data_IF_856503094849
#
_entry.id   IF_856503094849
#
_cell.length_a   1.000
_cell.length_b   1.000
_cell.length_c   1.000
_cell.angle_alpha   90.00
_cell.angle_beta   90.00
_cell.angle_gamma   90.00
#
_symmetry.space_group_name_H-M   'P 1'
#
loop_
_entity.id
_entity.type
_entity.pdbx_description
1 polymer ?
#
# COMPACT_ATOMS: atom_id res chain seq x y z
N UNK A 1 17.57 8.63 -26.21
CA UNK A 1 17.33 6.84 -25.98
C UNK A 1 15.67 6.41 -25.98
N UNK A 2 15.12 7.21 -24.85
CA UNK A 2 13.70 6.69 -24.97
C UNK A 2 13.39 6.65 -26.46
N UNK A 3 13.24 7.86 -27.34
CA UNK A 3 12.61 7.45 -28.98
C UNK A 3 13.02 6.24 -29.36
N UNK A 4 14.10 5.84 -28.86
CA UNK A 4 14.46 4.57 -30.00
C UNK A 4 14.09 3.15 -29.47
N UNK A 5 14.15 3.63 -27.94
CA UNK A 5 13.45 1.69 -26.82
C UNK A 5 11.64 1.95 -27.09
N UNK A 6 10.76 3.42 -27.51
CA UNK A 6 10.06 3.22 -28.29
C UNK A 6 9.80 2.82 -29.50
N UNK A 7 10.40 3.06 -30.21
CA UNK A 7 10.45 2.36 -31.86
C UNK A 7 11.07 1.00 -31.68
N UNK A 8 11.80 0.69 -30.62
CA UNK A 8 12.05 -0.87 -30.93
C UNK A 8 10.73 -1.74 -30.27
N UNK A 9 9.80 -1.61 -29.15
CA UNK A 9 8.96 -1.73 -28.84
C UNK A 9 7.21 -2.15 -29.85
N UNK A 10 7.79 -1.19 -31.15
CA UNK A 10 6.81 -0.85 -32.55
C UNK A 10 7.35 -1.85 -33.63
N UNK A 11 8.23 -2.81 -33.16
CA UNK A 11 9.08 -3.45 -34.44
C UNK A 11 8.05 -4.68 -34.66
N UNK A 12 8.26 -5.27 -35.88
CA UNK A 12 7.09 -6.00 -36.04
C UNK A 12 7.86 -7.70 -35.60
N UNK A 13 9.15 -7.79 -35.18
CA UNK A 13 9.83 -8.70 -34.63
C UNK A 13 9.89 -8.39 -32.65
N UNK A 14 8.87 -7.27 -32.35
CA UNK A 14 9.03 -7.05 -31.28
C UNK A 14 8.33 -8.16 -30.19
N UNK A 15 7.34 -8.89 -30.61
CA UNK A 15 7.15 -9.63 -29.35
C UNK A 15 7.69 -11.62 -29.55
N UNK A 16 8.83 -11.11 -30.29
CA UNK A 16 9.77 -12.40 -30.30
C UNK A 16 10.91 -11.95 -28.94
N UNK A 17 11.14 -13.41 -28.15
CA UNK A 17 12.07 -13.30 -27.41
C UNK A 17 11.79 -11.87 -26.20
N UNK A 18 10.62 -12.03 -25.90
CA UNK A 18 10.17 -10.56 -24.66
C UNK A 18 10.54 -9.24 -25.20
N UNK A 19 11.33 -8.92 -26.40
CA UNK A 19 11.53 -7.92 -26.69
C UNK A 19 10.79 -6.49 -26.59
N UNK A 20 9.94 -6.72 -26.59
CA UNK A 20 8.28 -5.66 -26.08
C UNK A 20 8.77 -5.31 -24.98
N UNK A 21 8.32 -6.44 -23.94
CA UNK A 21 8.45 -6.04 -22.21
C UNK A 21 10.15 -5.62 -21.89
N UNK A 22 11.08 -6.10 -22.89
CA UNK A 22 12.21 -5.36 -22.22
C UNK A 22 12.35 -4.21 -22.59
N UNK A 23 11.86 -3.48 -23.80
CA UNK A 23 12.02 -2.43 -24.31
C UNK A 23 11.36 -1.30 -23.30
N UNK A 24 10.17 -1.86 -22.65
CA UNK A 24 9.15 -1.20 -22.08
C UNK A 24 9.60 -1.19 -20.45
N UNK A 25 10.56 -2.38 -19.69
CA UNK A 25 11.50 -2.21 -18.37
C UNK A 25 12.26 -1.24 -18.33
N UNK A 26 13.17 -1.48 -19.72
CA UNK A 26 14.05 -0.27 -19.78
C UNK A 26 13.56 1.58 -19.71
N UNK A 27 12.61 1.26 -20.27
CA UNK A 27 12.10 2.64 -20.47
C UNK A 27 11.99 3.18 -19.03
N UNK A 28 10.72 1.96 -18.25
CA UNK A 28 10.70 2.70 -16.99
C UNK A 28 11.67 2.91 -15.76
N UNK A 29 12.63 1.83 -16.27
CA UNK A 29 14.00 2.27 -15.06
C UNK A 29 15.01 3.39 -15.54
N UNK A 30 14.57 4.02 -16.68
CA UNK A 30 15.15 5.14 -17.28
C UNK A 30 14.59 6.18 -16.77
N UNK A 31 13.44 6.20 -16.98
CA UNK A 31 12.32 7.29 -16.13
C UNK A 31 12.73 7.73 -14.87
N UNK A 32 12.71 6.42 -14.12
CA UNK A 32 12.50 6.27 -12.78
C UNK A 32 14.20 6.75 -12.57
N UNK A 33 14.91 6.53 -12.93
CA UNK A 33 16.16 7.36 -12.90
C UNK A 33 16.66 8.39 -13.58
N UNK A 34 15.76 9.21 -14.26
CA UNK A 34 15.77 10.61 -15.08
C UNK A 34 16.55 11.42 -13.82
N UNK A 35 17.59 12.23 -14.34
CA UNK A 35 17.22 13.69 -14.03
C UNK A 35 16.32 14.70 -13.65
N UNK A 36 16.21 16.11 -12.91
CA UNK A 36 15.15 17.16 -12.91
C UNK A 36 14.85 18.16 -13.89
N UNK A 37 16.36 18.12 -14.84
CA UNK A 37 16.70 18.58 -15.78
C UNK A 37 15.89 17.67 -17.13
N UNK A 38 15.75 16.25 -16.97
CA UNK A 38 14.99 15.58 -17.79
C UNK A 38 13.51 15.77 -18.00
N UNK A 39 13.03 16.86 -17.48
CA UNK A 39 11.15 16.95 -17.09
C UNK A 39 10.53 17.07 -18.36
N UNK A 40 11.18 17.76 -18.98
CA UNK A 40 10.59 18.11 -20.59
C UNK A 40 10.44 16.75 -21.54
N UNK A 41 11.42 15.78 -21.36
CA UNK A 41 11.46 14.67 -21.87
C UNK A 41 10.49 14.13 -21.49
N UNK A 42 10.07 13.96 -19.70
CA UNK A 42 9.23 12.66 -19.39
C UNK A 42 8.16 12.80 -19.57
N UNK A 43 7.35 14.80 -19.64
CA UNK A 43 6.08 15.18 -20.18
C UNK A 43 6.27 14.76 -21.91
N UNK A 44 6.89 14.74 -22.36
CA UNK A 44 6.46 14.64 -23.73
C UNK A 44 6.00 13.00 -24.17
N UNK A 45 7.20 12.08 -22.82
CA UNK A 45 6.90 10.73 -23.06
C UNK A 45 5.80 10.26 -22.39
N UNK A 46 5.09 10.67 -21.22
CA UNK A 46 3.59 10.68 -20.73
C UNK A 46 2.58 10.69 -22.34
N UNK A 47 2.60 11.80 -22.95
CA UNK A 47 1.63 12.39 -24.15
C UNK A 47 1.80 11.10 -25.13
N UNK A 48 3.36 10.72 -25.27
CA UNK A 48 2.92 9.22 -26.09
C UNK A 48 2.46 8.06 -25.76
N UNK A 49 2.98 8.19 -24.36
CA UNK A 49 2.45 6.52 -23.87
C UNK A 49 0.62 6.59 -23.45
N UNK A 50 0.07 7.17 -23.05
CA UNK A 50 -1.20 8.13 -22.87
C UNK A 50 -1.70 7.76 -24.72
N UNK A 51 -1.42 8.09 -25.86
CA UNK A 51 -1.99 7.75 -27.37
C UNK A 51 -1.60 6.48 -26.91
N UNK A 52 -0.57 5.93 -26.96
CA UNK A 52 -0.41 4.64 -27.19
C UNK A 52 -1.89 3.89 -26.68
N UNK A 53 -1.61 3.84 -25.21
CA UNK A 53 -2.70 3.75 -24.45
C UNK A 53 -4.29 3.70 -24.74
N UNK A 54 -4.19 4.61 -25.45
CA UNK A 54 -5.80 5.06 -25.91
C UNK A 54 -5.71 4.49 -27.55
N UNK A 55 -4.79 4.21 -28.07
CA UNK A 55 -4.63 3.52 -29.53
C UNK A 55 -5.05 2.20 -29.47
N UNK A 56 -4.28 1.17 -27.73
CA UNK A 56 -4.57 0.24 -27.92
C UNK A 56 -6.06 -0.48 -27.41
N UNK A 57 -6.65 0.66 -26.80
CA UNK A 57 -8.07 0.70 -26.44
C UNK A 57 -8.78 0.50 -27.85
N UNK A 58 -9.25 1.12 -28.15
CA UNK A 58 -9.50 1.35 -29.97
C UNK A 58 -9.01 0.58 -30.70
N UNK A 59 -8.32 0.26 -30.53
CA UNK A 59 -7.88 -1.36 -31.69
C UNK A 59 -8.60 -2.86 -30.72
N UNK A 60 -8.61 -2.99 -29.55
CA UNK A 60 -9.11 -4.00 -28.82
C UNK A 60 -10.84 -4.21 -29.18
N UNK A 61 -11.19 -2.96 -28.86
CA UNK A 61 -12.98 -2.88 -29.55
C UNK A 61 -13.18 -3.40 -30.72
N UNK A 62 -11.98 -3.37 -31.65
CA UNK A 62 -12.78 -4.16 -32.99
C UNK A 62 -12.05 -5.53 -32.76
N UNK A 63 -10.88 -6.36 -31.88
CA UNK A 63 -10.36 -7.40 -31.81
C UNK A 63 -11.44 -8.61 -32.20
N UNK A 64 -11.08 -8.93 -32.85
CA UNK A 64 -12.20 -10.42 -33.51
C UNK A 64 -11.33 -11.87 -32.67
N UNK A 65 -10.11 -12.02 -32.74
CA UNK A 65 -9.24 -13.10 -32.52
C UNK A 65 -8.93 -13.25 -30.42
N UNK A 66 -9.16 -14.20 -29.98
CA UNK A 66 -8.58 -14.41 -28.87
C UNK A 66 -7.13 -14.19 -28.68
N UNK A 67 -6.12 -14.52 -29.77
CA UNK A 67 -5.00 -14.32 -29.52
C UNK A 67 -4.35 -12.80 -29.74
N UNK A 68 -4.97 -11.83 -30.32
CA UNK A 68 -5.16 -10.80 -30.70
C UNK A 68 -5.58 -10.18 -29.45
N UNK A 69 -6.32 -10.54 -28.73
CA UNK A 69 -6.30 -9.32 -27.34
C UNK A 69 -5.62 -9.95 -26.14
N UNK A 70 -4.91 -11.42 -26.12
CA UNK A 70 -4.20 -11.73 -25.38
C UNK A 70 -3.02 -10.75 -25.12
N UNK A 71 -2.72 -10.84 -26.68
CA UNK A 71 -1.29 -9.63 -26.80
C UNK A 71 -1.73 -8.23 -26.75
N UNK A 72 -2.82 -7.66 -26.80
CA UNK A 72 -3.11 -6.55 -26.73
C UNK A 72 -3.12 -6.40 -25.30
N UNK A 73 -3.65 -7.24 -24.46
CA UNK A 73 -3.60 -6.89 -22.63
C UNK A 73 -2.31 -6.75 -22.03
N UNK A 74 -1.60 -7.67 -22.75
CA UNK A 74 0.13 -7.77 -22.16
C UNK A 74 0.52 -6.41 -22.53
N UNK A 75 0.16 -5.43 -23.71
CA UNK A 75 0.76 -4.59 -24.41
C UNK A 75 -0.25 -3.51 -23.33
N UNK A 76 -1.59 -3.57 -22.56
CA UNK A 76 -2.01 -2.41 -21.61
C UNK A 76 -1.51 -2.92 -20.27
N UNK A 77 -0.87 -3.66 -19.89
CA UNK A 77 -0.52 -4.18 -18.73
C UNK A 77 0.50 -2.81 -18.40
N UNK A 78 1.96 -3.71 -19.58
CA UNK A 78 3.21 -2.79 -20.35
C UNK A 78 2.90 -1.27 -19.99
N UNK A 79 2.09 -0.63 -20.67
CA UNK A 79 1.82 0.71 -20.45
C UNK A 79 1.16 1.41 -19.17
N UNK A 80 0.20 0.42 -18.81
CA UNK A 80 0.13 0.63 -17.51
C UNK A 80 0.88 1.30 -16.64
N UNK A 81 1.83 -0.04 -16.31
CA UNK A 81 2.94 0.18 -15.59
C UNK A 81 4.26 1.14 -15.91
N UNK A 82 4.43 1.47 -17.42
CA UNK A 82 5.24 2.73 -17.72
C UNK A 82 4.15 3.82 -17.46
N UNK A 83 2.77 4.15 -17.39
CA UNK A 83 2.17 5.16 -16.87
C UNK A 83 2.28 5.06 -15.73
N UNK A 84 2.64 4.39 -14.52
CA UNK A 84 3.14 4.68 -13.12
C UNK A 84 4.23 5.54 -12.85
N UNK A 85 5.29 5.12 -13.92
CA UNK A 85 6.59 5.38 -13.90
C UNK A 85 6.53 6.99 -13.79
N UNK A 86 5.97 7.29 -15.23
CA UNK A 86 6.15 8.64 -15.70
C UNK A 86 4.93 9.61 -14.53
N UNK A 87 3.94 9.03 -14.20
CA UNK A 87 3.28 9.96 -13.64
C UNK A 87 3.91 10.28 -11.90
N UNK A 88 4.97 9.35 -11.44
CA UNK A 88 5.81 9.32 -9.78
C UNK A 88 6.43 10.19 -10.55
N UNK A 89 6.96 11.14 -11.92
CA UNK A 89 7.98 12.06 -12.11
C UNK A 89 7.34 13.48 -12.11
N UNK A 90 5.76 13.24 -12.69
CA UNK A 90 5.43 14.18 -12.70
C UNK A 90 5.06 15.58 -11.65
N UNK A 91 5.14 17.00 -12.47
CA UNK A 91 4.99 17.58 -11.27
C UNK A 91 3.55 17.97 -10.78
N UNK A 92 3.11 18.46 -9.56
CA UNK A 92 1.79 18.52 -9.03
C UNK A 92 1.15 19.54 -9.68
N UNK A 93 1.56 21.06 -10.14
CA UNK A 93 1.06 21.65 -10.90
C UNK A 93 1.03 21.30 -13.00
N UNK A 94 1.41 20.21 -13.37
CA UNK A 94 1.00 19.60 -14.82
C UNK A 94 -0.07 18.53 -14.32
N UNK A 95 0.21 17.84 -13.19
CA UNK A 95 -0.48 16.82 -13.23
C UNK A 95 -2.19 16.79 -13.08
N UNK A 96 -3.05 18.25 -13.12
CA UNK A 96 -4.17 18.72 -13.71
C UNK A 96 -4.57 18.78 -15.30
N UNK A 97 -3.41 18.92 -16.41
CA UNK A 97 -3.42 19.03 -17.31
C UNK A 97 -3.39 17.67 -18.16
N UNK A 98 -3.06 16.38 -17.85
CA UNK A 98 -3.04 14.78 -17.37
C UNK A 98 -4.01 14.20 -17.41
N UNK A 99 -4.47 14.14 -16.03
CA UNK A 99 -5.12 13.49 -15.46
C UNK A 99 -6.35 12.67 -15.98
N UNK A 100 -7.00 13.69 -16.60
CA UNK A 100 -8.62 14.01 -17.40
C UNK A 100 -8.43 12.92 -18.14
N UNK A 101 -7.13 13.07 -19.02
CA UNK A 101 -6.97 11.32 -20.35
C UNK A 101 -6.28 10.51 -19.56
N UNK A 102 -5.56 10.55 -18.66
CA UNK A 102 -4.96 9.41 -17.82
C UNK A 102 -6.61 8.55 -17.66
N UNK A 103 -7.16 9.51 -16.55
CA UNK A 103 -8.30 8.80 -15.81
C UNK A 103 -9.46 7.90 -17.04
N UNK A 104 -9.74 8.77 -17.78
CA UNK A 104 -10.84 8.42 -19.13
C UNK A 104 -10.02 6.96 -19.64
N UNK A 105 -8.43 6.64 -20.10
CA UNK A 105 -8.03 5.61 -20.48
C UNK A 105 -8.28 4.43 -18.99
N UNK A 106 -7.98 4.99 -18.08
CA UNK A 106 -7.91 3.57 -16.78
C UNK A 106 -9.71 3.28 -16.44
N UNK A 107 -10.57 4.13 -16.42
CA UNK A 107 -12.01 3.69 -16.70
C UNK A 107 -12.29 2.87 -17.51
N UNK A 108 -11.68 3.07 -18.60
CA UNK A 108 -12.11 2.46 -19.99
C UNK A 108 -11.47 0.75 -19.98
N UNK A 109 -10.49 0.91 -19.32
CA UNK A 109 -9.44 -0.38 -19.16
C UNK A 109 -10.43 -1.20 -18.21
N UNK A 110 -10.92 -0.71 -17.10
CA UNK A 110 -11.62 -1.37 -15.58
C UNK A 110 -13.18 -1.59 -16.28
N UNK A 111 -13.97 -1.16 -17.01
CA UNK A 111 -15.35 -1.28 -17.87
C UNK A 111 -15.01 -2.34 -18.36
N UNK A 112 -14.01 -2.38 -19.28
CA UNK A 112 -13.81 -3.90 -19.93
C UNK A 112 -13.24 -4.89 -19.29
N UNK A 113 -12.59 -5.20 -18.28
CA UNK A 113 -12.18 -5.73 -17.48
C UNK A 113 -13.37 -6.16 -16.89
N UNK A 114 -14.61 -5.26 -16.24
CA UNK A 114 -15.43 -5.88 -15.32
C UNK A 114 -16.57 -6.91 -15.93
N UNK A 115 -16.33 -6.90 -17.69
CA UNK A 115 -17.22 -7.60 -18.65
C UNK A 115 -16.71 -8.70 -19.09
N UNK A 116 -15.01 -9.02 -18.47
CA UNK A 116 -14.75 -9.86 -19.27
C UNK A 116 -13.97 -10.71 -18.36
N UNK A 117 -13.96 -12.62 -18.21
CA UNK A 117 -13.51 -13.13 -17.21
C UNK A 117 -11.73 -13.47 -16.95
N UNK A 118 -11.23 -12.65 -18.18
CA UNK A 118 -9.83 -13.19 -18.57
C UNK A 118 -8.93 -11.53 -18.20
N UNK A 119 -9.41 -10.70 -17.36
CA UNK A 119 -8.83 -8.76 -17.47
C UNK A 119 -7.81 -9.26 -16.26
N UNK A 120 -7.46 -9.92 -15.57
CA UNK A 120 -6.81 -10.06 -13.91
C UNK A 120 -6.20 -8.75 -13.62
N UNK A 121 -4.88 -9.27 -14.31
CA UNK A 121 -3.42 -8.53 -14.59
C UNK A 121 -4.06 -7.08 -14.90
N UNK A 122 -4.67 -6.89 -16.13
CA UNK A 122 -4.79 -5.48 -16.37
C UNK A 122 -5.53 -4.64 -15.19
N UNK A 123 -6.73 -5.08 -14.78
CA UNK A 123 -7.57 -4.55 -13.79
C UNK A 123 -6.55 -3.87 -12.62
N UNK A 124 -5.48 -5.02 -11.94
CA UNK A 124 -4.52 -4.92 -11.18
C UNK A 124 -3.97 -3.56 -11.28
N UNK A 125 -3.09 -3.71 -12.97
CA UNK A 125 -2.14 -2.52 -13.41
C UNK A 125 -2.96 -1.26 -13.28
N UNK A 126 -4.35 -1.12 -13.83
CA UNK A 126 -4.90 0.17 -13.77
C UNK A 126 -5.41 0.52 -12.48
N UNK A 127 -5.56 -0.36 -11.45
CA UNK A 127 -5.80 0.11 -10.29
C UNK A 127 -4.61 0.80 -9.52
N UNK A 128 -3.43 -0.06 -9.46
CA UNK A 128 -2.04 0.47 -9.35
C UNK A 128 -1.97 1.59 -10.20
N UNK A 129 -2.16 2.14 -11.45
CA UNK A 129 -1.68 3.30 -11.84
C UNK A 129 -2.72 4.70 -11.52
N UNK A 130 -3.66 3.90 -11.29
CA UNK A 130 -5.03 4.80 -10.39
C UNK A 130 -4.38 5.51 -9.11
N UNK A 131 -4.10 4.53 -8.30
CA UNK A 131 -2.98 4.38 -6.76
C UNK A 131 -2.27 5.68 -7.14
N UNK A 132 -0.79 5.73 -7.97
CA UNK A 132 -0.14 6.78 -8.33
C UNK A 132 -0.61 8.07 -8.53
N UNK A 133 -2.01 8.16 -9.63
CA UNK A 133 -2.49 9.21 -10.03
C UNK A 133 -3.13 10.07 -8.33
N UNK A 134 -3.51 8.83 -7.50
CA UNK A 134 -3.92 9.66 -5.99
C UNK A 134 -2.97 10.10 -5.58
N UNK A 135 -1.44 9.71 -5.55
CA UNK A 135 -0.59 10.29 -4.72
C UNK A 135 -0.17 11.65 -5.79
N UNK A 136 -0.18 11.55 -6.46
CA UNK A 136 0.36 12.80 -7.68
C UNK A 136 -1.02 14.05 -7.23
N UNK A 137 -2.20 14.22 -7.77
CA UNK A 137 -3.37 14.55 -7.45
C UNK A 137 -3.95 15.03 -5.86
N UNK A 138 -3.75 13.72 -5.25
CA UNK A 138 -3.88 14.59 -3.80
C UNK A 138 -5.57 14.44 -3.36
N UNK A 139 -5.79 15.62 -2.91
CA UNK A 139 -7.36 15.78 -2.97
C UNK A 139 -8.58 16.20 -3.92
N UNK A 140 -7.56 16.80 -5.12
CA UNK A 140 -8.21 16.84 -6.43
C UNK A 140 -8.47 15.92 -7.40
N UNK A 141 -7.79 14.90 -6.93
CA UNK A 141 -8.74 13.81 -7.38
C UNK A 141 -10.16 13.17 -7.41
N UNK A 142 -10.99 13.85 -6.57
CA UNK A 142 -11.80 14.08 -5.72
C UNK A 142 -13.13 13.77 -6.79
N UNK A 143 -13.33 15.17 -8.00
CA UNK A 143 -13.50 14.86 -8.65
C UNK A 143 -13.47 14.04 -9.84
N UNK A 144 -13.10 12.54 -9.68
CA UNK A 144 -13.13 11.40 -10.29
C UNK A 144 -13.91 9.83 -9.74
N UNK A 145 -14.26 10.45 -8.09
CA UNK A 145 -14.79 9.19 -7.46
C UNK A 145 -15.98 8.62 -7.71
N UNK A 146 -17.03 9.80 -7.77
CA UNK A 146 -17.93 9.23 -8.44
C UNK A 146 -17.93 8.56 -9.75
N UNK A 147 -17.21 8.62 -10.75
CA UNK A 147 -17.37 7.59 -11.90
C UNK A 147 -16.34 6.22 -11.44
N UNK A 148 -15.46 6.47 -10.15
CA UNK A 148 -14.37 5.90 -10.16
C UNK A 148 -14.98 4.21 -9.05
N UNK A 149 -16.10 4.93 -8.04
CA UNK A 149 -16.26 4.41 -7.46
C UNK A 149 -16.75 2.76 -6.85
N UNK A 150 -17.80 2.74 -8.11
CA UNK A 150 -18.28 1.77 -8.70
C UNK A 150 -17.27 0.41 -9.36
N UNK A 151 -16.01 0.79 -9.40
CA UNK A 151 -15.41 -0.12 -10.28
C UNK A 151 -13.98 -0.63 -8.67
N UNK A 152 -13.77 0.71 -8.20
CA UNK A 152 -13.43 0.19 -7.01
C UNK A 152 -14.00 -1.01 -6.02
N UNK A 153 -15.47 -0.38 -5.78
CA UNK A 153 -15.83 -1.61 -5.12
C UNK A 153 -16.33 -3.04 -5.60
N UNK A 154 -16.41 -3.14 -7.16
CA UNK A 154 -16.20 -4.38 -7.84
C UNK A 154 -15.12 -4.72 -6.94
N UNK A 155 -14.01 -4.57 -7.60
CA UNK A 155 -12.58 -4.84 -6.87
C UNK A 155 -12.29 -5.44 -5.79
N UNK A 156 -12.82 -4.83 -5.08
CA UNK A 156 -12.82 -5.20 -3.42
C UNK A 156 -13.80 -6.56 -3.32
N UNK A 157 -14.69 -6.87 -3.84
CA UNK A 157 -15.66 -8.36 -4.17
C UNK A 157 -15.02 -8.99 -4.77
N UNK A 158 -14.32 -8.98 -5.74
CA UNK A 158 -13.49 -10.10 -6.49
C UNK A 158 -12.77 -10.58 -5.59
N UNK A 159 -13.31 -11.55 -4.92
CA UNK A 159 -12.24 -12.66 -3.94
C UNK A 159 -11.60 -13.31 -4.72
N UNK A 160 -11.92 -13.96 -5.74
CA UNK A 160 -11.41 -15.18 -6.72
C UNK A 160 -9.82 -14.86 -7.47
N UNK A 161 -9.34 -13.13 -7.85
CA UNK A 161 -8.44 -12.84 -8.49
C UNK A 161 -7.86 -11.98 -6.50
N UNK A 162 -6.99 -12.72 -6.16
CA UNK A 162 -6.89 -11.94 -4.87
C UNK A 162 -5.52 -10.71 -5.18
N UNK A 163 -5.10 -10.47 -6.33
CA UNK A 163 -3.79 -9.30 -6.45
C UNK A 163 -5.29 -8.27 -6.68
N UNK A 164 -6.10 -8.30 -7.35
CA UNK A 164 -6.96 -7.49 -7.48
C UNK A 164 -7.39 -6.42 -6.54
N UNK A 165 -7.74 -7.65 -5.28
CA UNK A 165 -8.16 -7.55 -4.03
C UNK A 165 -7.15 -6.46 -3.03
N UNK A 166 -5.93 -7.25 -3.61
CA UNK A 166 -4.41 -6.14 -3.12
C UNK A 166 -4.83 -4.89 -3.28
N UNK A 167 -5.11 -4.65 -4.65
CA UNK A 167 -4.44 -3.55 -5.23
C UNK A 167 -5.51 -2.86 -5.01
N UNK A 168 -6.74 -2.70 -5.05
CA UNK A 168 -8.26 -2.24 -4.45
C UNK A 168 -8.09 -1.54 -2.72
N UNK A 169 -7.47 -2.48 -2.22
CA UNK A 169 -7.29 -2.64 -0.60
C UNK A 169 -6.17 -0.87 -0.58
N UNK A 170 -4.97 -1.24 -1.18
CA UNK A 170 -3.98 -0.47 -1.76
C UNK A 170 -4.57 1.12 -2.17
N UNK A 171 -5.58 1.11 -2.86
CA UNK A 171 -6.26 2.34 -3.75
C UNK A 171 -7.28 2.90 -2.09
N UNK A 172 -7.61 2.09 -1.40
CA UNK A 172 -8.16 2.85 0.24
C UNK A 172 -7.24 3.53 0.79
N UNK A 173 -6.09 3.08 0.81
CA UNK A 173 -4.43 3.82 1.49
C UNK A 173 -4.33 4.55 1.10
N UNK A 174 -4.24 4.81 -0.26
CA UNK A 174 -4.28 5.85 -1.13
C UNK A 174 -4.86 7.16 -0.80
N UNK A 175 -6.30 6.85 -1.28
CA UNK A 175 -7.31 7.29 -0.99
C UNK A 175 -7.78 8.38 0.58
N UNK A 176 -6.66 7.38 1.81
CA UNK A 176 -7.21 8.08 2.88
C UNK A 176 -5.94 9.07 3.27
N UNK A 177 -4.65 8.09 2.56
CA UNK A 177 -3.84 9.62 2.44
C UNK A 177 -4.01 10.54 1.76
N UNK A 178 -4.75 10.69 0.57
CA UNK A 178 -4.82 11.97 -0.32
C UNK A 178 -6.03 12.95 -0.28
N UNK A 179 -6.94 12.22 0.78
CA UNK A 179 -8.35 13.04 1.31
C UNK A 179 -8.44 13.33 2.45
N UNK A 180 -7.59 12.87 3.22
CA UNK A 180 -7.42 12.82 4.66
C UNK A 180 -8.76 12.71 5.08
N UNK A 181 -9.09 13.54 5.99
CA UNK A 181 -10.89 13.72 6.95
C UNK A 181 -11.65 14.49 5.85
N UNK A 182 -11.82 14.53 4.55
CA UNK A 182 -12.50 14.41 3.66
C UNK A 182 -12.83 13.18 2.73
N UNK A 183 -12.10 11.70 3.30
CA UNK A 183 -12.55 10.33 3.10
C UNK A 183 -13.85 9.83 3.74
N UNK A 184 -14.38 11.25 5.05
CA UNK A 184 -15.40 10.35 5.68
C UNK A 184 -16.82 9.84 4.99
N UNK A 185 -17.43 10.45 4.02
CA UNK A 185 -18.59 10.52 3.52
C UNK A 185 -18.63 9.01 2.55
N UNK A 186 -17.52 8.28 2.20
CA UNK A 186 -17.31 7.43 1.68
C UNK A 186 -17.06 6.09 2.52
N UNK A 187 -16.19 6.71 3.65
CA UNK A 187 -15.84 5.76 4.79
C UNK A 187 -16.55 4.40 5.05
N UNK A 188 -18.18 4.70 5.75
CA UNK A 188 -18.54 3.40 5.98
C UNK A 188 -18.41 2.32 4.84
N UNK A 189 -18.96 3.17 3.90
CA UNK A 189 -19.37 1.95 2.51
C UNK A 189 -17.85 0.84 2.50
N UNK A 190 -16.41 1.52 2.64
CA UNK A 190 -15.60 1.22 2.60
C UNK A 190 -15.00 0.20 3.91
N UNK A 191 -15.60 0.57 4.99
CA UNK A 191 -14.90 -0.32 6.01
C UNK A 191 -15.93 -1.32 5.71
N UNK A 192 -17.12 -1.16 5.19
CA UNK A 192 -18.32 -2.32 5.51
C UNK A 192 -17.78 -3.59 4.30
N UNK A 193 -16.94 -2.77 3.65
CA UNK A 193 -16.38 -4.16 2.46
C UNK A 193 -15.00 -4.62 3.30
N UNK A 194 -14.61 -4.14 3.52
CA UNK A 194 -12.76 -4.34 4.60
C UNK A 194 -13.26 -5.59 5.43
N UNK A 195 -14.32 -5.08 6.24
CA UNK A 195 -15.27 -6.20 7.02
C UNK A 195 -15.68 -7.39 6.35
N UNK A 196 -16.42 -7.31 5.11
CA UNK A 196 -16.83 -8.66 4.34
C UNK A 196 -15.75 -9.39 3.87
N UNK A 197 -14.27 -9.06 3.42
CA UNK A 197 -13.48 -9.13 3.04
C UNK A 197 -12.67 -10.55 4.40
N UNK A 198 -12.65 -9.97 5.57
CA UNK A 198 -11.94 -10.40 6.58
C UNK A 198 -12.91 -11.53 7.21
N UNK A 199 -14.23 -11.80 7.22
CA UNK A 199 -15.41 -12.35 7.36
C UNK A 199 -15.19 -13.72 6.64
N UNK A 200 -15.17 -13.37 5.12
CA UNK A 200 -15.62 -14.51 4.12
C UNK A 200 -13.89 -15.68 4.33
N UNK A 201 -14.65 -16.92 4.29
CA UNK A 201 -13.99 -17.87 4.14
C UNK A 201 -13.29 -18.64 3.18
N UNK A 202 -13.74 -18.04 1.81
CA UNK A 202 -13.37 -18.30 0.72
C UNK A 202 -11.99 -17.65 0.20
N UNK A 203 -11.87 -16.09 0.61
CA UNK A 203 -11.26 -14.68 0.44
C UNK A 203 -9.01 -16.06 0.92
N UNK A 204 -8.80 -15.49 -0.28
CA UNK A 204 -7.42 -16.03 -0.07
C UNK A 204 -6.86 -15.55 1.43
N UNK A 205 -5.90 -16.07 1.94
CA UNK A 205 -4.95 -15.29 3.36
C UNK A 205 -4.62 -14.54 2.95
N UNK A 206 -3.98 -14.42 1.95
CA UNK A 206 -2.75 -13.34 1.80
C UNK A 206 -3.51 -11.87 1.67
N UNK A 207 -5.09 -11.85 1.39
CA UNK A 207 -6.01 -10.42 1.36
C UNK A 207 -5.91 -9.96 3.02
N UNK A 208 -6.11 -10.98 3.63
CA UNK A 208 -6.75 -10.40 5.03
C UNK A 208 -5.51 -8.91 5.45
N UNK A 209 -4.20 -9.99 5.39
CA UNK A 209 -3.60 -8.75 6.16
C UNK A 209 -3.86 -7.13 5.46
N UNK A 210 -3.82 -7.59 4.34
CA UNK A 210 -3.73 -5.91 3.73
C UNK A 210 -4.75 -5.15 4.21
N UNK A 211 -5.91 -5.42 4.38
CA UNK A 211 -6.98 -4.73 4.97
C UNK A 211 -7.16 -5.02 6.72
N UNK A 212 -6.45 -5.70 7.07
CA UNK A 212 -6.06 -5.42 8.35
C UNK A 212 -4.78 -3.93 8.64
N UNK A 213 -3.45 -3.54 7.92
CA UNK A 213 -3.18 -2.70 7.78
C UNK A 213 -3.84 -1.31 7.27
N UNK A 214 -4.67 -1.48 6.01
CA UNK A 214 -5.57 -0.09 5.54
C UNK A 214 -6.51 0.18 7.01
N UNK A 215 -6.88 -0.77 7.92
CA UNK A 215 -7.56 0.02 8.54
C UNK A 215 -6.50 1.20 9.62
N UNK A 216 -5.57 0.92 9.83
CA UNK A 216 -4.34 1.61 10.04
C UNK A 216 -4.43 3.33 9.58
N UNK A 217 -4.91 2.95 8.24
CA UNK A 217 -4.68 4.64 6.90
C UNK A 217 -6.08 4.92 7.67
N UNK A 218 -7.21 4.29 7.30
CA UNK A 218 -7.97 4.73 7.69
C UNK A 218 -8.44 5.25 8.97
N UNK A 219 -7.95 5.13 10.15
CA UNK A 219 -7.60 5.78 11.24
C UNK A 219 -6.85 6.75 11.82
N UNK A 220 -5.94 6.63 10.88
CA UNK A 220 -4.76 8.07 10.42
C UNK A 220 -5.49 9.11 9.74
N UNK A 221 -6.67 8.59 8.47
CA UNK A 221 -7.43 9.53 7.81
C UNK A 221 -8.67 10.65 9.13
N UNK A 222 -9.32 9.77 9.79
CA UNK A 222 -10.31 10.17 10.33
C UNK A 222 -10.23 10.13 11.91
N UNK A 223 -8.81 10.42 12.21
CA UNK A 223 -8.24 10.85 13.71
C UNK A 223 -9.19 10.17 14.55
N UNK A 224 -9.79 11.38 15.42
CA UNK A 224 -10.83 11.05 16.56
C UNK A 224 -12.33 10.21 15.91
N UNK A 225 -12.63 10.84 14.72
CA UNK A 225 -13.93 10.19 14.29
C UNK A 225 -13.52 8.50 14.06
N UNK A 226 -12.22 7.85 14.19
CA UNK A 226 -12.20 6.61 14.14
C UNK A 226 -12.83 5.45 15.04
N UNK A 227 -13.46 6.42 15.99
CA UNK A 227 -13.71 5.63 17.32
C UNK A 227 -15.23 4.95 17.21
N UNK A 228 -16.05 5.28 15.97
CA UNK A 228 -16.71 4.51 15.37
C UNK A 228 -16.51 2.96 15.15
N UNK A 229 -15.83 3.20 14.31
CA UNK A 229 -15.13 1.66 14.08
C UNK A 229 -14.21 0.62 14.99
N UNK A 230 -13.69 1.45 15.85
CA UNK A 230 -12.29 0.90 16.71
C UNK A 230 -12.57 -0.32 17.25
N UNK A 231 -13.67 -0.51 17.95
CA UNK A 231 -14.12 -2.01 18.30
C UNK A 231 -13.98 -3.06 17.45
N UNK A 232 -14.51 -3.12 16.28
CA UNK A 232 -14.39 -3.56 15.28
C UNK A 232 -13.52 -4.04 14.53
N UNK A 233 -12.28 -3.17 14.13
CA UNK A 233 -10.80 -3.34 13.67
C UNK A 233 -10.44 -4.19 14.67
N UNK A 234 -10.13 -3.35 16.44
CA UNK A 234 -9.34 -4.25 17.46
C UNK A 234 -9.05 -5.72 17.46
N UNK A 235 -10.88 -6.43 17.78
CA UNK A 235 -11.26 -7.47 17.46
C UNK A 235 -10.56 -7.95 16.44
N UNK A 236 -10.25 -8.03 15.30
CA UNK A 236 -9.86 -8.78 14.01
C UNK A 236 -8.29 -8.02 14.26
N UNK A 237 -7.64 -7.58 14.50
CA UNK A 237 -6.32 -6.98 14.86
C UNK A 237 -5.47 -7.94 15.89
N UNK A 238 -6.62 -8.07 16.84
CA UNK A 238 -5.98 -9.22 17.89
C UNK A 238 -6.21 -10.78 17.94
N UNK A 239 -7.03 -10.96 17.30
CA UNK A 239 -7.11 -12.17 16.43
C UNK A 239 -6.17 -12.77 15.21
N UNK A 240 -5.54 -11.62 14.53
CA UNK A 240 -4.37 -11.90 13.82
C UNK A 240 -3.39 -12.69 14.50
N UNK A 241 -2.88 -11.41 15.65
CA UNK A 241 -2.08 -11.25 16.45
C UNK A 241 -1.54 -12.70 16.84
N UNK A 242 -2.67 -13.46 17.25
CA UNK A 242 -2.78 -14.54 17.94
C UNK A 242 -2.43 -15.54 17.02
N UNK A 243 -2.82 -15.44 15.51
CA UNK A 243 -2.92 -16.04 14.58
C UNK A 243 -1.40 -16.41 13.71
N UNK A 244 -0.47 -15.01 13.99
CA UNK A 244 0.79 -14.82 13.80
C UNK A 244 2.14 -15.60 14.54
N UNK A 245 2.03 -16.85 14.29
CA UNK A 245 2.95 -17.50 14.79
C UNK A 245 3.85 -18.41 13.70
N UNK A 246 5.02 -18.40 13.79
CA UNK A 246 5.82 -19.18 13.06
C UNK A 246 5.97 -20.86 13.42
N UNK A 247 5.11 -21.56 12.74
CA UNK A 247 5.39 -23.40 13.94
C UNK A 247 5.99 -23.79 12.74
N UNK A 248 6.68 -23.47 11.62
CA UNK A 248 7.28 -24.18 10.93
C UNK A 248 8.39 -23.06 10.32
N UNK A 249 10.25 -22.47 11.34
CA UNK A 249 10.66 -22.21 10.10
C UNK A 249 11.30 -22.28 9.07
N UNK A 250 11.25 -23.52 8.29
CA UNK A 250 11.72 -23.88 7.42
C UNK A 250 10.56 -24.41 6.08
N UNK A 251 9.64 -23.25 6.85
CA UNK A 251 8.40 -23.46 5.76
C UNK A 251 8.34 -21.61 5.02
N UNK A 252 9.12 -21.28 3.84
CA UNK A 252 8.90 -20.37 3.28
C UNK A 252 7.73 -20.13 3.35
N UNK A 253 7.02 -20.28 2.61
CA UNK A 253 6.07 -19.93 2.41
C UNK A 253 5.15 -19.07 3.63
N UNK A 254 4.83 -19.83 4.89
CA UNK A 254 4.50 -19.71 5.93
C UNK A 254 5.31 -18.74 6.94
N UNK A 255 6.24 -18.51 6.84
CA UNK A 255 7.14 -17.54 7.28
C UNK A 255 6.78 -15.84 6.77
N UNK A 256 7.05 -15.96 5.27
CA UNK A 256 6.64 -14.70 4.07
C UNK A 256 4.88 -14.22 4.58
N UNK A 257 4.06 -15.35 4.87
CA UNK A 257 2.66 -14.95 5.36
C UNK A 257 2.66 -14.13 6.70
N UNK A 258 3.07 -14.97 7.45
CA UNK A 258 3.18 -14.49 9.20
C UNK A 258 3.94 -13.12 8.95
N UNK A 259 5.43 -13.14 8.60
CA UNK A 259 5.68 -11.85 8.47
C UNK A 259 4.40 -10.43 7.95
N UNK A 260 4.55 -10.89 6.56
CA UNK A 260 3.43 -9.75 6.06
C UNK A 260 1.88 -9.64 7.11
N UNK A 261 1.33 -10.52 7.91
CA UNK A 261 0.53 -10.59 8.77
C UNK A 261 1.09 -9.64 9.69
N UNK A 262 2.19 -9.65 10.42
CA UNK A 262 2.55 -8.90 11.84
C UNK A 262 2.95 -7.53 11.07
N UNK A 263 3.76 -7.09 9.84
CA UNK A 263 3.79 -5.64 9.28
C UNK A 263 2.35 -5.52 9.53
N UNK A 264 1.29 -5.79 8.66
CA UNK A 264 0.02 -5.15 8.65
C UNK A 264 -0.67 -5.04 9.99
N UNK A 265 -0.62 -5.58 10.58
CA UNK A 265 -0.77 -5.78 12.01
C UNK A 265 -0.16 -4.59 12.99
N UNK A 266 1.01 -4.12 12.48
CA UNK A 266 1.71 -3.11 12.90
C UNK A 266 1.51 -1.65 12.86
N UNK A 267 1.42 -1.95 11.23
CA UNK A 267 0.59 -0.70 10.49
C UNK A 267 -0.88 -0.16 10.94
N UNK A 268 -1.66 -1.18 11.33
CA UNK A 268 -2.77 -1.02 11.65
C UNK A 268 -3.35 -0.47 13.23
N UNK A 269 -2.30 -0.88 13.98
CA UNK A 269 -2.25 -0.45 15.59
C UNK A 269 -1.12 0.90 15.12
N UNK A 270 -0.54 1.09 14.79
CA UNK A 270 0.49 2.33 14.34
C UNK A 270 -0.60 3.36 14.21
N UNK A 271 -1.43 3.14 13.12
CA UNK A 271 -2.55 4.19 12.57
C UNK A 271 -4.11 4.48 13.61
N UNK A 272 -4.14 3.00 14.49
CA UNK A 272 -4.80 3.41 15.46
C UNK A 272 -3.79 4.79 16.64
N UNK A 273 -2.91 4.07 17.09
CA UNK A 273 -2.29 4.71 18.12
C UNK A 273 -2.64 5.98 17.72
N UNK A 274 -1.97 6.62 16.84
CA UNK A 274 -2.16 7.41 16.15
C UNK A 274 -2.85 8.66 15.62
N UNK A 275 -4.22 8.33 15.50
CA UNK A 275 -5.50 8.53 15.82
C UNK A 275 -6.08 9.09 17.23
N UNK A 276 -5.90 7.70 18.32
CA UNK A 276 -6.17 8.30 19.36
C UNK A 276 -5.27 8.88 20.51
N UNK A 277 -4.37 9.14 20.15
CA UNK A 277 -3.51 10.22 20.74
C UNK A 277 -3.91 11.64 20.93
N UNK A 278 -4.73 12.22 20.30
CA UNK A 278 -5.27 13.67 20.22
C UNK A 278 -6.67 13.76 21.23
N UNK A 279 -6.74 12.77 21.64
CA UNK A 279 -8.32 12.62 22.92
C UNK A 279 -7.86 11.97 24.00
N UNK A 280 -7.98 12.82 25.33
CA UNK A 280 -8.43 11.52 26.32
C UNK A 280 -9.25 10.21 26.55
N UNK A 281 -10.17 10.36 25.46
CA UNK A 281 -11.52 9.08 25.47
C UNK A 281 -10.74 8.07 24.39
N UNK A 282 -9.98 8.65 23.22
CA UNK A 282 -9.52 7.77 22.50
C UNK A 282 -8.27 6.82 23.15
N UNK A 283 -7.36 7.83 23.90
CA UNK A 283 -6.47 7.11 24.75
C UNK A 283 -6.60 6.30 25.69
N UNK A 284 -8.25 6.29 26.58
CA UNK A 284 -8.81 5.44 27.15
C UNK A 284 -9.35 4.15 27.14
N UNK A 285 -9.40 3.93 25.79
CA UNK A 285 -9.76 3.33 24.47
C UNK A 285 -8.83 2.14 23.91
N UNK A 286 -7.68 3.02 24.14
CA UNK A 286 -6.47 2.40 23.13
C UNK A 286 -5.77 1.37 24.81
N UNK A 287 -5.53 1.68 26.29
CA UNK A 287 -4.79 0.90 27.18
C UNK A 287 -5.35 -0.77 26.90
N UNK A 288 -6.63 -0.75 26.82
CA UNK A 288 -7.17 -2.71 26.95
C UNK A 288 -6.47 -2.92 25.42
N UNK A 289 -5.41 -2.19 24.39
CA UNK A 289 -5.66 -2.68 23.59
C UNK A 289 -3.85 -3.41 23.46
N UNK A 290 -2.94 -2.18 24.43
CA UNK A 290 -1.95 -2.36 24.17
C UNK A 290 -0.99 -3.55 24.72
N UNK A 291 -1.89 -4.12 25.69
CA UNK A 291 -0.95 -5.71 26.09
C UNK A 291 -0.75 -6.36 24.57
N UNK A 292 -1.79 -6.20 23.88
CA UNK A 292 -1.63 -7.28 22.30
C UNK A 292 -0.36 -6.66 21.53
N UNK A 293 -0.59 -5.57 21.78
CA UNK A 293 0.57 -4.33 21.21
C UNK A 293 1.72 -5.20 20.95
N UNK A 294 2.09 -5.07 22.58
CA UNK A 294 3.52 -5.08 23.42
C UNK A 294 3.58 -6.72 23.15
N UNK A 295 2.98 -8.18 22.95
CA UNK A 295 2.70 -9.20 21.89
C UNK A 295 3.47 -9.31 21.22
N UNK A 296 2.96 -8.45 20.11
CA UNK A 296 3.04 -8.22 18.72
C UNK A 296 4.73 -7.96 18.61
N UNK A 297 4.95 -6.52 19.39
CA UNK A 297 6.58 -6.28 19.05
C UNK A 297 7.13 -7.20 20.07
N UNK A 298 7.02 -8.38 20.83
CA UNK A 298 8.01 -9.36 21.30
C UNK A 298 7.95 -10.35 20.32
N UNK A 299 7.11 -10.75 19.65
CA UNK A 299 7.24 -11.97 18.57
C UNK A 299 7.74 -11.43 17.47
N UNK A 300 8.07 -10.08 17.12
CA UNK A 300 8.98 -9.50 16.22
C UNK A 300 10.28 -9.67 16.59
N UNK A 301 10.43 -9.25 18.03
CA UNK A 301 11.66 -9.27 18.47
C UNK A 301 12.38 -9.96 18.46
N UNK A 302 11.88 -11.26 19.23
CA UNK A 302 12.44 -12.34 19.24
C UNK A 302 12.56 -13.44 18.32
N UNK A 303 12.07 -12.92 17.09
CA UNK A 303 12.52 -13.62 15.89
C UNK A 303 13.65 -13.28 15.08
N UNK A 304 14.04 -12.01 15.75
CA UNK A 304 15.32 -12.05 15.25
C UNK A 304 15.61 -11.47 13.85
N UNK A 305 16.64 -12.57 13.64
CA UNK A 305 17.16 -12.23 12.16
C UNK A 305 16.44 -13.09 10.96
N UNK A 306 15.27 -13.67 11.38
CA UNK A 306 13.97 -13.86 10.56
C UNK A 306 13.19 -12.81 9.90
N UNK A 307 13.09 -11.82 11.13
CA UNK A 307 12.52 -10.78 10.40
C UNK A 307 13.37 -9.81 9.82
N UNK A 308 12.58 -9.32 8.44
CA UNK A 308 12.52 -8.28 7.85
C UNK A 308 13.27 -6.97 8.11
N UNK A 309 14.19 -6.38 8.15
CA UNK A 309 14.70 -4.83 8.44
C UNK A 309 13.66 -3.49 8.70
N UNK A 310 12.85 -3.78 7.42
CA UNK A 310 11.48 -3.38 7.55
C UNK A 310 10.72 -3.46 8.00
N UNK A 311 10.18 -4.94 8.79
CA UNK A 311 9.14 -4.97 10.16
C UNK A 311 9.99 -4.67 11.46
N UNK A 312 10.98 -5.31 11.49
CA UNK A 312 12.21 -4.84 12.15
C UNK A 312 11.61 -2.82 12.59
N UNK A 313 11.73 -2.16 11.49
CA UNK A 313 11.86 -0.69 11.56
C UNK A 313 10.20 -0.50 11.95
N UNK A 314 9.55 -0.79 11.30
CA UNK A 314 8.09 -0.44 11.20
C UNK A 314 7.68 -0.74 12.86
N UNK A 315 8.31 -1.70 13.34
CA UNK A 315 7.72 -2.44 15.09
C UNK A 315 9.08 -1.05 15.75
N UNK A 316 9.75 -1.04 15.81
CA UNK A 316 10.46 0.23 16.51
C UNK A 316 9.10 1.14 16.48
N UNK A 317 9.01 2.25 15.01
CA UNK A 317 7.90 2.93 14.77
C UNK A 317 6.70 2.91 16.28
N UNK A 318 6.19 2.05 15.99
CA UNK A 318 5.29 1.64 16.79
C UNK A 318 5.52 1.47 18.33
N UNK A 319 6.64 0.93 18.92
CA UNK A 319 7.61 1.34 19.95
C UNK A 319 7.73 2.97 20.71
N UNK A 320 8.42 3.37 19.62
CA UNK A 320 8.08 4.89 19.77
C UNK A 320 7.24 5.45 20.07
N UNK A 321 5.62 5.32 19.43
CA UNK A 321 4.54 6.04 19.27
C UNK A 321 3.88 5.47 20.68
N UNK A 322 3.83 4.36 21.32
CA UNK A 322 3.77 3.57 22.37
C UNK A 322 4.03 4.32 23.72
N UNK A 323 5.26 4.91 23.30
CA UNK A 323 6.22 5.87 24.08
C UNK A 323 5.47 7.08 24.75
N UNK A 324 5.53 8.04 23.40
CA UNK A 324 5.37 8.97 23.33
C UNK A 324 4.02 9.66 23.60
N UNK A 325 2.83 8.49 23.62
CA UNK A 325 1.72 8.37 24.32
C UNK A 325 1.31 7.79 25.51
N UNK A 326 1.81 7.12 25.66
CA UNK A 326 1.79 6.43 27.40
C UNK A 326 2.37 7.11 28.52
N UNK A 327 3.72 7.32 27.77
CA UNK A 327 4.70 7.97 28.84
C UNK A 327 5.37 7.18 29.64
N UNK A 328 5.61 7.23 31.36
CA UNK A 328 5.99 6.51 32.38
C UNK A 328 5.09 4.93 32.32
N UNK A 329 3.71 4.81 31.91
CA UNK A 329 3.32 3.63 32.15
C UNK A 329 3.36 2.39 31.82
N UNK A 330 4.41 2.36 30.11
CA UNK A 330 4.13 1.77 28.92
C UNK A 330 5.72 1.16 29.41
N UNK A 331 6.62 1.77 30.17
CA UNK A 331 7.94 1.06 30.97
C UNK A 331 8.14 -0.36 30.48
N UNK A 332 6.94 -0.84 32.14
CA UNK A 332 7.18 -2.16 32.50
C UNK A 332 6.98 -2.97 31.09
N UNK A 333 6.44 -2.85 30.28
CA UNK A 333 6.08 -3.65 29.47
C UNK A 333 6.94 -3.51 28.31
N UNK A 334 7.24 -2.62 28.18
CA UNK A 334 8.73 -2.47 26.61
C UNK A 334 9.93 -2.42 27.09
N UNK A 335 10.58 -2.44 28.46
CA UNK A 335 11.75 -2.45 29.12
C UNK A 335 12.09 -4.32 29.24
N UNK A 336 12.16 -5.01 28.00
CA UNK A 336 12.34 -6.06 27.86
C UNK A 336 14.16 -6.59 27.23
N UNK A 337 14.45 -7.66 27.59
CA UNK A 337 15.66 -7.69 26.86
C UNK A 337 15.52 -7.92 25.46
N UNK A 338 14.20 -8.33 24.91
CA UNK A 338 14.15 -8.72 23.40
C UNK A 338 13.94 -7.34 23.01
N UNK A 339 13.13 -6.81 23.57
CA UNK A 339 12.75 -5.37 22.88
C UNK A 339 13.97 -4.57 22.79
N UNK A 340 14.52 -4.20 23.61
CA UNK A 340 16.13 -3.63 23.59
C UNK A 340 17.06 -3.97 22.89
N UNK A 341 17.06 -5.76 22.61
CA UNK A 341 17.83 -5.96 21.24
C UNK A 341 17.12 -6.00 20.22
N UNK A 342 16.06 -5.72 19.04
CA UNK A 342 15.32 -4.94 18.38
C UNK A 342 15.55 -3.69 17.98
N UNK A 343 16.42 -2.99 19.43
CA UNK A 343 15.78 -1.49 19.30
C UNK A 343 17.60 -1.47 18.76
N UNK A 344 18.43 -1.99 19.12
CA UNK A 344 19.81 -2.33 18.85
C UNK A 344 20.23 -2.42 17.74
N UNK A 345 19.16 -3.46 17.36
CA UNK A 345 19.58 -4.48 15.63
C UNK A 345 19.33 -3.10 14.31
N UNK A 346 17.71 -2.66 14.74
CA UNK A 346 17.51 -1.37 13.59
C UNK A 346 18.83 -0.73 13.89
N UNK A 347 18.91 0.25 14.85
CA UNK A 347 19.96 1.26 14.88
C UNK A 347 21.22 1.26 14.37
N UNK A 348 21.61 -0.64 13.87
CA UNK A 348 22.73 -0.92 12.88
C UNK A 348 22.20 -1.28 11.74
N UNK A 349 21.06 -1.29 11.73
CA UNK A 349 20.34 -1.75 9.89
C UNK A 349 20.78 -0.62 9.02
N UNK A 350 21.53 -1.01 7.81
CA UNK A 350 21.62 -0.59 6.77
C UNK A 350 20.44 0.14 5.90
N UNK A 351 19.34 -0.24 6.39
CA UNK A 351 17.80 0.15 5.73
C UNK A 351 17.64 1.74 6.96
N UNK A 352 17.95 2.70 5.90
CA UNK A 352 17.70 3.94 6.36
C UNK A 352 16.69 4.21 6.99
N UNK A 353 15.64 3.36 6.76
CA UNK A 353 14.31 3.55 7.68
C UNK A 353 14.07 3.06 8.94
N UNK A 354 14.67 1.94 9.02
CA UNK A 354 14.69 0.99 10.09
C UNK A 354 15.90 1.77 11.08
N UNK A 355 16.88 2.14 10.41
CA UNK A 355 17.62 2.82 11.34
C UNK A 355 17.57 3.81 12.32
N UNK A 356 16.54 4.72 11.31
CA UNK A 356 16.04 6.30 11.73
C UNK A 356 14.80 5.63 13.14
N UNK A 357 13.98 5.00 12.51
CA UNK A 357 13.38 4.64 13.62
C UNK A 357 13.87 4.11 15.10
N UNK A 358 15.04 3.02 14.88
CA UNK A 358 15.61 2.38 15.40
C UNK A 358 15.91 3.42 16.59
N UNK A 359 16.91 4.38 15.86
CA UNK A 359 17.18 5.36 16.75
C UNK A 359 16.80 5.94 17.41
N UNK A 360 15.26 6.52 16.94
CA UNK A 360 14.05 7.51 18.13
C UNK A 360 13.85 6.77 18.93
N UNK A 361 13.22 5.56 18.61
CA UNK A 361 12.75 5.26 19.71
C UNK A 361 14.02 4.48 20.84
N UNK A 362 15.16 3.98 20.12
CA UNK A 362 15.87 3.67 21.29
C UNK A 362 16.07 5.19 22.57
N UNK A 363 15.74 6.52 21.85
CA UNK A 363 16.40 7.53 22.85
C UNK A 363 15.14 8.22 23.57
N UNK A 364 13.69 7.49 23.21
CA UNK A 364 12.41 7.84 23.69
C UNK A 364 12.68 7.42 25.09
N UNK A 365 12.68 5.60 24.80
CA UNK A 365 12.89 4.42 25.89
C UNK A 365 14.00 4.88 26.79
N UNK A 366 15.31 5.78 26.20
CA UNK A 366 16.22 6.13 27.23
C UNK A 366 16.16 7.09 28.40
N UNK A 367 15.22 8.11 27.35
CA UNK A 367 14.54 9.49 28.05
C UNK A 367 13.81 9.46 29.09
N UNK A 368 12.76 8.16 28.85
CA UNK A 368 11.68 7.75 29.81
C UNK A 368 12.05 7.59 30.90
N UNK A 369 13.16 6.45 30.86
CA UNK A 369 13.97 5.58 32.17
C UNK A 369 14.48 6.29 32.97
N UNK A 370 15.06 7.66 32.54
CA UNK A 370 15.89 8.63 32.92
C UNK A 370 15.02 9.20 34.23
N UNK A 371 14.13 9.87 33.28
CA UNK A 371 12.31 10.57 34.10
C UNK A 371 12.10 9.34 35.22
N UNK A 372 11.81 7.94 34.89
CA UNK A 372 11.52 7.29 36.12
C UNK A 372 12.47 7.19 37.23
N UNK A 373 13.89 7.19 36.69
CA UNK A 373 14.45 6.72 37.93
C UNK A 373 14.95 8.31 38.80
N UNK A 374 14.58 9.28 38.07
CA UNK A 374 14.72 10.58 38.78
C UNK A 374 13.58 11.12 39.64
N UNK A 375 12.56 10.26 40.06
CA UNK A 375 11.45 10.13 40.63
C UNK A 375 11.65 8.85 42.09
#
# INVERSE_FOLDING_TARGET
>A
MVKRLIITTDRADAGENNLRISGYEALMELIKNSPKDCYLYIQRTTLDVLQRLQRVLGIEDNAISTSDRSQLRDLQSLLCATLQSVLRKIRKEDAGQISDSVMSALLHIMQRCSNGHDAGGVMEDALMAVSTLIEVMGVNFAKYMEQFKPFLFNALRTHEEHQICQAAIGVISDLCHAFEDKIAPLMDDMVSLLLQILQDANVKHAVKPHALGCFGDIAIALGPNYNRYLNYTVEYLMNAVNAAQITNPDDLEQVEYVESLRDNCISGFTGIVQAMRSSQEGLQQLIPVVPQMVKLIAMVAESGNLSSDDLQGTTCGLVGDLIDVLGKDILPLLDTPAINGLLQRCRRSKVQKAKSLGVWASRELSHLKRQANAV
#
